data_IF_481267266960
#
_entry.id   IF_481267266960
#
_cell.length_a   1.000
_cell.length_b   1.000
_cell.length_c   1.000
_cell.angle_alpha   90.00
_cell.angle_beta   90.00
_cell.angle_gamma   90.00
#
_symmetry.space_group_name_H-M   'P 1'
#
loop_
_entity.id
_entity.type
_entity.pdbx_description
1 polymer ?
#
# COMPACT_ATOMS: atom_id res chain seq x y z
N UNK A 1 -13.37 17.39 -21.89
CA UNK A 1 -14.01 17.41 -20.90
C UNK A 1 -13.02 17.95 -19.87
N UNK A 2 -12.65 19.12 -19.23
CA UNK A 2 -11.60 19.40 -18.38
C UNK A 2 -11.69 18.43 -16.99
N UNK A 3 -10.73 17.52 -16.67
CA UNK A 3 -10.97 16.76 -15.41
C UNK A 3 -10.79 17.84 -14.16
N UNK A 4 -11.47 18.95 -13.84
CA UNK A 4 -11.14 20.23 -13.08
C UNK A 4 -11.68 19.94 -11.65
N UNK A 5 -13.46 18.85 -11.63
CA UNK A 5 -14.43 19.30 -10.91
C UNK A 5 -13.82 18.02 -9.76
N UNK A 6 -13.01 16.94 -9.59
CA UNK A 6 -12.42 16.63 -8.28
C UNK A 6 -11.19 17.30 -7.22
N UNK A 7 -11.17 17.86 -6.17
CA UNK A 7 -10.01 18.08 -5.93
C UNK A 7 -9.47 17.01 -4.97
N UNK A 8 -8.42 16.89 -5.17
CA UNK A 8 -7.19 15.35 -4.77
C UNK A 8 -6.35 16.26 -3.18
N UNK A 9 -6.39 17.52 -3.63
CA UNK A 9 -4.94 17.87 -3.07
C UNK A 9 -4.18 17.97 -3.83
N UNK A 10 -3.26 18.17 -3.69
CA UNK A 10 -1.77 18.13 -4.11
C UNK A 10 -1.43 16.79 -5.23
N UNK A 11 -1.79 15.73 -4.86
CA UNK A 11 -1.77 14.57 -5.31
C UNK A 11 -2.65 14.23 -5.70
N UNK A 12 -3.66 14.74 -6.41
CA UNK A 12 -5.04 15.05 -6.76
C UNK A 12 -4.13 15.52 -8.80
N UNK A 13 -3.51 16.13 -8.54
CA UNK A 13 -3.33 16.99 -9.67
C UNK A 13 -1.94 15.85 -10.64
N UNK A 14 -1.15 15.27 -9.29
CA UNK A 14 -0.29 14.33 -10.20
C UNK A 14 -0.96 13.40 -10.80
N UNK A 15 -1.90 12.86 -10.18
CA UNK A 15 -2.87 11.67 -10.23
C UNK A 15 -3.72 12.28 -11.70
N UNK A 16 -4.29 13.28 -12.43
CA UNK A 16 -4.95 13.88 -13.47
C UNK A 16 -3.63 14.40 -14.33
N UNK A 17 -2.01 14.06 -14.11
CA UNK A 17 -1.42 14.14 -14.91
C UNK A 17 -1.17 12.80 -15.77
N UNK A 18 -1.08 11.77 -14.71
CA UNK A 18 -0.70 10.37 -15.02
C UNK A 18 -2.14 9.87 -15.64
N UNK A 19 -3.35 10.49 -15.46
CA UNK A 19 -4.17 9.87 -16.22
C UNK A 19 -4.16 10.69 -17.64
N UNK A 20 -3.99 11.88 -17.90
CA UNK A 20 -3.91 12.01 -19.41
C UNK A 20 -2.74 11.50 -19.98
N UNK A 21 -1.59 10.32 -19.88
CA UNK A 21 -0.75 10.38 -20.47
C UNK A 21 -0.78 8.65 -20.52
N UNK A 22 -1.95 8.10 -19.97
CA UNK A 22 -2.28 6.90 -20.57
C UNK A 22 -3.26 6.32 -20.32
N UNK A 23 -4.23 5.85 -21.76
CA UNK A 23 -5.54 5.33 -22.51
C UNK A 23 -6.30 4.31 -21.00
N UNK A 24 -5.68 3.57 -20.30
CA UNK A 24 -5.94 2.50 -19.87
C UNK A 24 -6.86 3.39 -18.53
N UNK A 25 -6.19 4.34 -17.92
CA UNK A 25 -6.07 4.90 -16.66
C UNK A 25 -7.28 6.02 -16.91
N UNK A 26 -7.15 6.32 -18.22
CA UNK A 26 -8.49 7.28 -18.59
C UNK A 26 -10.05 6.56 -18.33
N UNK A 27 -9.97 4.89 -18.70
CA UNK A 27 -10.98 4.19 -18.85
C UNK A 27 -11.34 4.18 -17.21
N UNK A 28 -10.15 3.74 -16.45
CA UNK A 28 -10.71 3.76 -15.12
C UNK A 28 -11.55 4.90 -14.36
N UNK A 29 -10.58 6.26 -14.42
CA UNK A 29 -11.14 7.66 -14.27
C UNK A 29 -12.62 7.57 -14.86
N UNK A 30 -13.14 7.26 -16.35
CA UNK A 30 -14.11 7.38 -16.85
C UNK A 30 -15.26 6.66 -16.08
N UNK A 31 -15.12 5.27 -15.64
CA UNK A 31 -15.84 4.05 -14.76
C UNK A 31 -15.73 5.18 -13.16
N UNK A 32 -14.76 5.40 -12.55
CA UNK A 32 -14.75 5.72 -11.49
C UNK A 32 -15.98 7.31 -11.45
N UNK A 33 -15.74 8.21 -12.16
CA UNK A 33 -16.45 9.42 -12.66
C UNK A 33 -18.26 8.81 -13.03
N UNK A 34 -18.25 7.42 -13.36
CA UNK A 34 -19.60 7.26 -13.89
C UNK A 34 -20.09 6.37 -12.53
N UNK A 35 -19.53 6.12 -11.48
CA UNK A 35 -19.99 5.69 -10.46
C UNK A 35 -20.39 6.87 -9.03
N UNK A 36 -20.10 8.57 -9.76
CA UNK A 36 -20.66 9.70 -8.70
C UNK A 36 -19.86 9.73 -7.68
N UNK A 37 -18.58 8.53 -7.27
CA UNK A 37 -18.07 9.09 -6.18
C UNK A 37 -17.51 10.30 -5.80
N UNK A 38 -17.61 11.20 -4.97
CA UNK A 38 -17.22 12.40 -4.53
C UNK A 38 -15.95 11.89 -3.72
N UNK A 39 -15.20 12.73 -3.64
CA UNK A 39 -13.54 13.18 -2.40
C UNK A 39 -14.24 12.68 -1.06
N UNK A 40 -15.71 13.47 -0.55
CA UNK A 40 -15.72 13.60 0.68
C UNK A 40 -16.44 12.07 1.48
N UNK A 41 -16.98 11.15 -0.13
CA UNK A 41 -17.17 10.00 0.02
C UNK A 41 -16.00 9.07 -0.17
N UNK A 42 -14.94 9.29 -0.61
CA UNK A 42 -13.78 8.61 -0.65
C UNK A 42 -13.10 8.76 0.88
N UNK A 43 -12.76 9.63 1.20
CA UNK A 43 -12.44 10.10 2.38
C UNK A 43 -13.44 8.57 3.55
N UNK A 44 -14.60 9.28 3.73
CA UNK A 44 -15.39 8.45 4.04
C UNK A 44 -14.94 7.21 4.27
N UNK A 45 -15.31 6.47 3.26
CA UNK A 45 -14.91 4.60 2.67
C UNK A 45 -13.28 4.91 4.02
N UNK A 46 -12.61 5.36 3.09
CA UNK A 46 -11.08 5.70 3.73
C UNK A 46 -11.00 5.25 5.24
N UNK A 47 -11.87 6.49 6.25
CA UNK A 47 -11.85 6.22 7.57
C UNK A 47 -12.64 4.98 8.30
N UNK A 48 -13.71 4.79 7.40
CA UNK A 48 -14.61 3.47 7.63
C UNK A 48 -13.55 2.66 7.85
N UNK A 49 -12.89 2.25 7.23
CA UNK A 49 -11.58 1.30 6.42
C UNK A 49 -10.50 0.96 7.79
N UNK A 50 -10.56 2.64 8.38
CA UNK A 50 -9.38 2.72 9.08
C UNK A 50 -10.04 2.43 10.90
N UNK A 51 -11.11 2.88 11.01
CA UNK A 51 -11.64 2.19 11.79
C UNK A 51 -12.04 1.02 12.12
N UNK A 52 -12.41 0.08 11.39
CA UNK A 52 -12.49 -1.40 11.18
C UNK A 52 -11.22 -2.21 11.84
N UNK A 53 -10.36 -1.60 10.59
CA UNK A 53 -8.64 -1.72 11.10
C UNK A 53 -8.49 -1.50 12.97
N UNK A 54 -8.82 -0.58 13.50
CA UNK A 54 -8.45 -0.47 14.87
C UNK A 54 -9.12 -0.65 15.55
N UNK A 55 -10.09 -1.80 15.53
CA UNK A 55 -11.08 -2.34 16.06
C UNK A 55 -10.56 -3.91 15.84
N UNK A 56 -9.97 -4.19 15.32
CA UNK A 56 -9.44 -5.68 14.87
C UNK A 56 -10.35 -6.55 13.52
N UNK A 57 -10.99 -5.73 13.28
CA UNK A 57 -12.38 -6.62 11.94
C UNK A 57 -11.56 -6.07 10.89
N UNK A 58 -10.65 -7.12 10.95
CA UNK A 58 -9.70 -7.13 9.64
C UNK A 58 -10.39 -7.55 8.47
N UNK A 59 -11.47 -8.87 8.78
CA UNK A 59 -12.57 -9.21 7.35
C UNK A 59 -13.25 -7.34 6.93
N UNK A 60 -13.89 -6.96 7.73
CA UNK A 60 -14.65 -6.07 7.41
C UNK A 60 -13.87 -4.65 6.54
N UNK A 61 -12.32 -4.52 7.53
CA UNK A 61 -11.36 -3.76 6.72
C UNK A 61 -10.97 -3.91 5.41
N UNK A 62 -10.86 -5.00 5.39
CA UNK A 62 -10.19 -5.74 3.94
C UNK A 62 -11.53 -5.39 2.93
N UNK A 63 -12.58 -5.82 2.90
CA UNK A 63 -13.67 -5.27 2.35
C UNK A 63 -13.63 -3.90 1.76
N UNK A 64 -13.49 -2.95 2.89
CA UNK A 64 -13.61 -1.50 2.85
C UNK A 64 -12.51 -1.24 1.78
N UNK A 65 -11.28 -1.28 1.73
CA UNK A 65 -10.23 -1.07 1.66
C UNK A 65 -9.86 -1.48 -0.04
N UNK A 66 -10.17 -2.83 0.32
CA UNK A 66 -10.77 -3.66 -1.32
C UNK A 66 -11.43 -2.66 -2.18
N UNK A 67 -12.75 -2.27 -1.82
CA UNK A 67 -13.60 -0.91 -2.70
C UNK A 67 -13.06 0.44 -2.37
N UNK A 68 -12.26 1.44 -2.06
CA UNK A 68 -11.60 2.27 -1.72
C UNK A 68 -10.06 1.80 -2.87
N UNK A 69 -9.53 0.97 -2.90
CA UNK A 69 -8.82 0.43 -4.14
C UNK A 69 -9.33 0.78 -5.20
N UNK A 70 -10.36 0.08 -5.91
CA UNK A 70 -11.40 -0.26 -6.63
C UNK A 70 -11.85 1.56 -7.19
N UNK A 71 -12.02 2.47 -6.32
CA UNK A 71 -12.79 3.29 -6.68
C UNK A 71 -11.49 4.95 -6.55
N UNK A 72 -10.36 4.41 -6.40
CA UNK A 72 -9.18 5.11 -6.24
C UNK A 72 -8.00 4.62 -6.12
N UNK A 73 -7.72 4.16 -7.35
CA UNK A 73 -6.46 2.89 -7.72
C UNK A 73 -5.03 3.78 -7.90
N UNK A 74 -5.04 4.89 -7.71
CA UNK A 74 -3.93 5.22 -7.86
C UNK A 74 -3.47 6.13 -6.57
N UNK A 75 -4.41 5.89 -5.31
CA UNK A 75 -4.20 6.44 -3.79
C UNK A 75 -3.23 5.16 -3.22
N UNK A 76 -2.24 5.00 -3.05
CA UNK A 76 -1.08 4.18 -2.35
C UNK A 76 -1.45 3.74 -0.95
N UNK A 77 -1.87 4.89 -0.09
CA UNK A 77 -2.92 4.17 1.67
C UNK A 77 -3.40 2.84 1.25
N UNK A 78 -4.71 3.11 0.24
CA UNK A 78 -5.55 1.71 0.02
C UNK A 78 -4.67 0.39 0.09
N UNK A 79 -3.29 0.50 -1.05
CA UNK A 79 -2.53 -0.79 -1.27
C UNK A 79 -2.01 -0.83 0.26
N UNK A 80 -1.21 0.09 0.90
CA UNK A 80 -0.60 0.29 2.05
C UNK A 80 -2.06 -0.84 3.30
N UNK A 81 -2.52 -0.13 3.67
CA UNK A 81 -3.94 -0.77 4.68
C UNK A 81 -4.02 -2.26 4.23
N UNK A 82 -4.20 -2.25 3.13
CA UNK A 82 -4.71 -4.21 2.95
C UNK A 82 -3.44 -4.82 2.78
N UNK A 83 -1.96 -4.36 2.46
CA UNK A 83 -0.84 -5.20 2.98
C UNK A 83 -0.79 -5.04 4.31
N UNK A 84 -0.87 -4.04 5.60
CA UNK A 84 -1.07 -3.90 6.88
C UNK A 84 -2.02 -5.48 7.27
N UNK A 85 -3.35 -5.20 6.60
CA UNK A 85 -4.42 -6.35 6.99
C UNK A 85 -3.59 -7.68 7.07
N UNK A 86 -3.45 -7.70 5.39
CA UNK A 86 -2.50 -9.49 5.40
C UNK A 86 -1.51 -9.44 6.06
N UNK A 87 -0.46 -8.64 6.72
CA UNK A 87 0.80 -8.81 7.92
C UNK A 87 -0.22 -9.45 8.88
N UNK A 88 -1.52 -8.40 9.50
CA UNK A 88 -1.65 -8.75 10.37
C UNK A 88 -3.01 -10.21 10.62
N UNK A 89 -3.35 -11.02 9.75
CA UNK A 89 -3.94 -11.90 9.39
C UNK A 89 -2.74 -12.85 9.10
N UNK A 90 -1.88 -13.04 9.36
CA UNK A 90 -0.28 -13.62 8.70
C UNK A 90 -0.83 -14.12 7.28
N UNK A 91 -1.87 -13.35 6.15
CA UNK A 91 -1.59 -13.90 4.82
C UNK A 91 -0.45 -13.58 3.87
N UNK A 92 0.79 -14.18 4.23
CA UNK A 92 1.93 -13.30 4.10
C UNK A 92 2.46 -13.04 2.83
N UNK A 93 1.93 -14.41 1.97
CA UNK A 93 1.84 -14.37 0.59
C UNK A 93 0.68 -13.38 -0.21
N UNK A 94 -0.34 -12.85 -0.15
CA UNK A 94 -1.26 -11.96 0.15
C UNK A 94 -0.48 -10.55 0.41
N UNK A 95 0.37 -10.45 1.29
CA UNK A 95 0.61 -8.84 1.84
C UNK A 95 1.96 -8.85 0.91
N UNK A 96 2.68 -10.02 0.54
CA UNK A 96 3.40 -10.04 -0.21
C UNK A 96 3.40 -9.04 -1.79
N UNK A 97 2.04 -9.84 -2.10
CA UNK A 97 1.32 -9.17 -3.56
C UNK A 97 1.05 -8.02 -3.46
N UNK A 98 0.48 -7.37 -2.25
CA UNK A 98 0.27 -5.82 -2.18
C UNK A 98 0.90 -5.05 -1.62
N UNK A 99 2.18 -5.09 -0.83
CA UNK A 99 3.75 -4.85 -0.89
C UNK A 99 4.10 -4.75 -2.35
N UNK A 100 4.01 -5.60 -3.49
CA UNK A 100 4.62 -5.15 -5.24
C UNK A 100 4.21 -4.02 -5.45
N UNK A 101 2.96 -3.93 -5.25
CA UNK A 101 1.67 -2.75 -6.04
C UNK A 101 2.00 -1.43 -5.48
N UNK A 102 2.69 -1.75 -4.09
CA UNK A 102 2.61 -0.72 -3.50
C UNK A 102 3.94 0.17 -3.91
N UNK A 103 4.69 -0.91 -3.50
CA UNK A 103 6.53 -0.81 -4.23
C UNK A 103 6.59 0.69 -5.64
N UNK A 104 5.44 0.14 -6.29
CA UNK A 104 5.73 1.06 -7.71
C UNK A 104 4.84 2.56 -7.80
N UNK A 105 4.19 2.85 -6.77
CA UNK A 105 3.66 3.99 -6.35
C UNK A 105 5.01 4.73 -5.63
N UNK A 106 5.49 5.91 -6.14
CA UNK A 106 6.47 7.43 -6.32
C UNK A 106 5.98 7.49 -4.58
N UNK A 107 4.92 7.62 -4.15
CA UNK A 107 4.44 8.65 -2.87
C UNK A 107 4.50 7.33 -1.58
N UNK A 108 5.19 6.35 -1.94
CA UNK A 108 4.97 5.25 -0.70
C UNK A 108 6.34 5.63 -0.18
N UNK A 109 6.80 5.23 1.41
CA UNK A 109 8.11 4.69 1.69
C UNK A 109 8.57 3.94 1.59
N UNK A 110 9.50 3.72 0.69
CA UNK A 110 10.21 2.75 -0.15
C UNK A 110 11.24 1.99 1.32
N UNK A 111 11.69 2.61 1.71
CA UNK A 111 12.09 2.12 3.10
C UNK A 111 11.48 0.89 3.81
N UNK A 112 10.07 1.42 4.19
CA UNK A 112 9.24 0.91 5.22
C UNK A 112 8.89 -0.40 4.30
N UNK A 113 8.58 -0.09 3.15
CA UNK A 113 7.68 -1.04 1.90
C UNK A 113 8.54 -2.56 1.87
N UNK A 114 10.06 -1.85 1.49
CA UNK A 114 10.67 -3.28 0.81
C UNK A 114 11.49 -4.08 2.55
N UNK A 115 11.30 -3.24 3.52
CA UNK A 115 11.60 -4.07 4.77
C UNK A 115 10.20 -4.65 5.26
N UNK A 116 9.11 -4.60 4.48
CA UNK A 116 7.68 -5.71 4.94
C UNK A 116 7.76 -6.81 3.82
N UNK A 117 7.93 -6.39 2.86
CA UNK A 117 8.36 -7.31 1.63
C UNK A 117 9.66 -8.64 2.34
N UNK A 118 10.39 -7.72 2.75
CA UNK A 118 11.72 -8.51 3.22
C UNK A 118 11.49 -9.62 4.50
N UNK A 119 10.24 -8.68 5.24
CA UNK A 119 9.20 -9.56 5.96
C UNK A 119 8.73 -10.98 5.90
N UNK A 120 7.91 -10.56 4.61
CA UNK A 120 7.11 -11.76 3.98
C UNK A 120 7.85 -12.56 3.41
N UNK A 121 8.86 -12.41 2.50
CA UNK A 121 9.59 -13.50 2.14
C UNK A 121 10.29 -14.42 3.24
N UNK A 122 10.83 -13.60 4.90
CA UNK A 122 11.44 -14.41 5.78
C UNK A 122 9.98 -15.29 5.84
N UNK A 123 8.81 -14.93 6.55
CA UNK A 123 7.65 -16.19 6.76
C UNK A 123 7.25 -17.14 5.53
N UNK A 124 7.60 -16.82 5.03
CA UNK A 124 7.61 -17.82 3.83
C UNK A 124 8.57 -18.81 3.39
N UNK A 125 9.83 -18.63 3.98
CA UNK A 125 10.81 -19.54 4.09
C UNK A 125 11.84 -19.37 3.42
N UNK A 126 11.85 -18.25 2.00
CA UNK A 126 12.56 -17.84 1.00
C UNK A 126 13.49 -16.73 2.08
N UNK A 127 14.47 -17.34 2.92
CA UNK A 127 15.54 -16.76 3.51
C UNK A 127 16.86 -15.79 2.38
N UNK A 128 17.04 -16.47 1.25
CA UNK A 128 17.71 -15.68 0.25
C UNK A 128 17.28 -14.62 -0.19
N UNK A 129 15.91 -14.51 -0.63
CA UNK A 129 14.95 -13.21 -1.42
C UNK A 129 14.63 -12.22 0.05
N UNK A 130 14.68 -12.84 1.53
CA UNK A 130 14.29 -11.83 2.65
C UNK A 130 15.69 -11.44 2.45
N UNK A 131 16.87 -11.80 2.72
CA UNK A 131 17.96 -11.27 2.90
C UNK A 131 18.44 -10.34 1.54
N UNK A 132 18.67 -10.35 0.35
CA UNK A 132 18.19 -9.48 -0.55
C UNK A 132 17.67 -8.42 -0.76
N UNK A 133 16.43 -8.63 -0.44
CA UNK A 133 15.18 -7.27 -0.45
C UNK A 133 15.90 -6.75 1.44
N UNK A 134 16.73 -7.16 2.37
CA UNK A 134 16.94 -6.69 3.97
C UNK A 134 18.37 -5.61 3.39
N UNK A 135 18.71 -6.16 2.77
CA UNK A 135 20.51 -5.26 2.30
C UNK A 135 19.67 -3.94 1.26
N UNK A 136 18.77 -3.81 0.60
CA UNK A 136 18.15 -2.40 -0.23
C UNK A 136 18.04 -1.70 1.15
N UNK A 137 17.29 -1.56 2.07
CA UNK A 137 16.81 -1.21 2.99
C UNK A 137 17.72 -0.14 3.74
N UNK A 138 17.42 1.29 3.86
CA UNK A 138 18.19 2.15 4.85
C UNK A 138 17.91 2.08 5.89
N UNK A 139 18.51 1.69 6.88
CA UNK A 139 17.89 1.56 8.26
C UNK A 139 17.65 2.94 8.88
N UNK A 140 18.54 4.08 8.50
CA UNK A 140 18.43 5.43 8.90
C UNK A 140 16.95 5.91 8.35
N UNK A 141 16.65 5.81 7.46
CA UNK A 141 15.09 6.46 6.94
C UNK A 141 13.52 6.04 7.67
N UNK A 142 14.04 4.35 8.32
CA UNK A 142 13.27 3.67 9.40
C UNK A 142 12.78 4.70 10.45
N UNK A 143 11.18 4.56 10.76
CA UNK A 143 10.91 5.28 12.06
C UNK A 143 10.84 3.93 13.03
N UNK A 144 10.99 4.35 14.17
CA UNK A 144 11.63 3.81 15.50
C UNK A 144 10.68 2.63 15.45
N UNK A 145 9.53 2.37 15.30
CA UNK A 145 8.58 0.88 15.23
C UNK A 145 9.17 0.03 13.86
N UNK A 146 9.49 0.59 12.84
CA UNK A 146 10.02 -0.30 11.97
C UNK A 146 12.00 -1.03 11.94
N UNK A 147 12.60 0.42 12.70
CA UNK A 147 14.15 -0.32 12.75
C UNK A 147 13.55 -1.52 14.05
N UNK A 148 13.08 -1.37 14.92
CA UNK A 148 12.87 -2.77 15.65
C UNK A 148 12.79 -4.19 15.17
N UNK A 149 11.66 -4.07 13.65
CA UNK A 149 11.74 -4.79 12.84
C UNK A 149 13.27 -5.41 11.52
N UNK A 150 13.42 -4.27 11.39
CA UNK A 150 14.86 -4.01 10.71
C UNK A 150 15.95 -5.05 11.57
N UNK A 151 15.92 -4.70 12.81
CA UNK A 151 16.82 -5.42 13.72
C UNK A 151 16.92 -7.09 13.78
N UNK A 152 15.21 -7.36 13.74
CA UNK A 152 14.95 -8.74 13.79
C UNK A 152 15.53 -9.51 13.02
N UNK A 153 15.09 -8.82 12.10
CA UNK A 153 15.36 -9.30 10.54
C UNK A 153 17.14 -9.90 10.40
N UNK A 154 17.57 -8.31 10.66
CA UNK A 154 18.95 -8.82 10.10
C UNK A 154 19.59 -9.94 11.08
N UNK A 155 19.38 -10.17 12.54
CA UNK A 155 19.41 -10.90 13.60
C UNK A 155 18.97 -12.67 12.95
N UNK A 156 17.91 -12.41 12.28
CA UNK A 156 17.41 -13.86 11.92
C UNK A 156 17.95 -14.39 10.79
N UNK A 157 18.36 -13.23 9.89
CA UNK A 157 19.35 -13.88 8.37
C UNK A 157 20.33 -13.30 8.47
N UNK A 158 21.19 -13.36 9.64
CA UNK A 158 22.73 -13.11 9.18
C UNK A 158 23.52 -14.14 8.54
N UNK A 159 23.20 -15.33 8.68
CA UNK A 159 23.64 -16.54 7.70
C UNK A 159 23.75 -16.27 6.38
N UNK A 160 23.13 -15.20 6.21
CA UNK A 160 22.25 -14.86 4.62
C UNK A 160 23.28 -13.86 4.20
N UNK A 161 23.48 -12.75 5.25
CA UNK A 161 23.92 -11.49 4.99
C UNK A 161 25.40 -11.54 4.67
#
# INVERSE_FOLDING_TARGET
>A
MKLKSIHFGDAGEEFYALLEKNMVEQEIAAIRRSSKVSVPQLKAIFEMGVDFYNQFQFKEAEIVFSAYCALNPYDHRGAGCLAAIYLEKREFQKALDMLNILKTFPTNDLDETVLNIALCHYKLEQKLESAAMLLIVRPDNLSDYYIQRYKYLTKQLNPYL
#
